data_IF_855541098805
#
_entry.id   IF_855541098805
#
_cell.length_a   1.000
_cell.length_b   1.000
_cell.length_c   1.000
_cell.angle_alpha   90.00
_cell.angle_beta   90.00
_cell.angle_gamma   90.00
#
_symmetry.space_group_name_H-M   'P 1'
#
loop_
_entity.id
_entity.type
_entity.pdbx_description
1 polymer ?
#
# COMPACT_ATOMS: atom_id res chain seq x y z
N UNK A 1 16.41 -16.21 -24.88
CA UNK A 1 17.52 -15.72 -25.72
C UNK A 1 18.51 -15.13 -24.86
N UNK A 2 20.42 -15.93 -25.32
CA UNK A 2 21.27 -15.98 -23.46
C UNK A 2 21.83 -14.92 -23.29
N UNK A 3 21.82 -14.46 -22.47
CA UNK A 3 22.81 -13.13 -21.76
C UNK A 3 24.01 -12.53 -23.00
N UNK A 4 24.74 -13.97 -23.69
CA UNK A 4 25.65 -13.97 -24.91
C UNK A 4 25.15 -13.45 -26.46
N UNK A 5 23.44 -13.85 -26.34
CA UNK A 5 22.76 -13.15 -27.79
C UNK A 5 22.59 -11.78 -27.77
N UNK A 6 21.70 -11.21 -26.30
CA UNK A 6 21.62 -10.25 -25.77
C UNK A 6 22.93 -9.14 -26.25
N UNK A 7 24.33 -10.01 -25.82
CA UNK A 7 25.55 -8.89 -25.85
C UNK A 7 25.94 -8.57 -27.48
N UNK A 8 25.67 -10.01 -28.08
CA UNK A 8 25.99 -10.19 -29.30
C UNK A 8 25.44 -9.09 -30.35
N UNK A 9 24.02 -8.80 -30.10
CA UNK A 9 23.54 -7.89 -30.59
C UNK A 9 23.19 -6.62 -30.43
N UNK A 10 23.75 -6.04 -28.36
CA UNK A 10 23.91 -5.17 -28.54
C UNK A 10 25.49 -4.31 -28.91
N UNK A 11 25.97 -5.37 -29.78
CA UNK A 11 27.64 -5.55 -30.25
C UNK A 11 27.20 -4.67 -32.03
N UNK A 12 26.35 -5.37 -32.39
CA UNK A 12 26.09 -5.83 -33.27
C UNK A 12 25.13 -4.24 -33.42
N UNK A 13 24.52 -3.77 -32.71
CA UNK A 13 23.26 -2.76 -33.06
C UNK A 13 24.78 -1.29 -33.10
N UNK A 14 25.45 -1.67 -32.00
CA UNK A 14 27.34 -0.21 -31.50
C UNK A 14 27.82 -0.08 -32.82
N UNK A 15 27.94 -1.22 -33.57
CA UNK A 15 28.73 -1.14 -34.69
C UNK A 15 28.36 -0.86 -36.02
N UNK A 16 26.73 -0.57 -36.10
CA UNK A 16 26.04 0.11 -37.31
C UNK A 16 26.29 1.28 -37.06
N UNK A 17 25.67 1.85 -35.75
CA UNK A 17 25.79 2.88 -35.39
C UNK A 17 26.81 3.71 -35.29
N UNK A 18 28.00 2.84 -34.56
CA UNK A 18 29.16 3.98 -35.10
C UNK A 18 29.97 4.45 -36.60
N UNK A 19 29.59 3.27 -37.32
CA UNK A 19 29.75 3.23 -38.75
C UNK A 19 28.75 4.19 -39.28
N UNK A 20 27.42 4.86 -39.18
CA UNK A 20 26.62 5.29 -39.82
C UNK A 20 27.02 6.72 -39.28
N UNK A 21 27.78 7.39 -38.31
CA UNK A 21 27.44 8.50 -37.16
C UNK A 21 28.85 9.06 -37.56
N UNK A 22 29.64 8.99 -38.83
CA UNK A 22 31.11 9.44 -38.79
C UNK A 22 31.18 11.54 -38.99
N UNK A 23 30.04 11.94 -39.14
CA UNK A 23 30.45 13.54 -39.24
C UNK A 23 30.49 14.03 -37.47
N UNK A 24 31.45 15.48 -37.98
CA UNK A 24 31.70 15.90 -36.87
C UNK A 24 30.84 17.14 -36.42
N UNK A 25 29.87 16.89 -36.75
CA UNK A 25 29.20 18.22 -36.08
C UNK A 25 29.04 17.83 -34.25
N UNK A 26 28.60 18.74 -33.71
CA UNK A 26 28.11 19.03 -32.42
C UNK A 26 27.07 17.71 -31.86
N UNK A 27 26.10 17.67 -32.63
CA UNK A 27 25.22 16.77 -33.07
C UNK A 27 25.29 15.37 -32.76
N UNK A 28 26.26 15.05 -33.74
CA UNK A 28 26.73 14.07 -33.75
C UNK A 28 27.92 13.45 -32.80
N UNK A 29 28.41 14.20 -31.59
CA UNK A 29 29.39 14.10 -30.52
C UNK A 29 28.26 13.39 -29.80
N UNK A 30 27.11 14.44 -29.30
CA UNK A 30 26.28 14.97 -28.75
C UNK A 30 24.84 12.85 -28.67
N UNK A 31 24.90 13.08 -30.22
CA UNK A 31 24.20 11.26 -29.54
C UNK A 31 25.00 10.08 -29.94
N UNK A 32 26.29 10.02 -30.39
CA UNK A 32 27.20 9.47 -30.54
C UNK A 32 27.98 9.03 -28.53
N UNK A 33 27.59 10.31 -27.72
CA UNK A 33 27.75 9.93 -26.44
C UNK A 33 26.34 9.39 -25.74
N UNK A 34 25.24 9.94 -25.91
CA UNK A 34 24.31 9.24 -25.64
C UNK A 34 23.69 7.80 -26.06
N UNK A 35 24.43 7.26 -27.13
CA UNK A 35 24.15 6.06 -27.88
C UNK A 35 24.96 4.84 -28.19
N UNK A 36 26.01 5.38 -28.28
CA UNK A 36 27.40 4.44 -27.93
C UNK A 36 28.03 4.12 -26.98
N UNK A 37 28.12 4.97 -25.72
CA UNK A 37 28.48 4.75 -24.43
C UNK A 37 28.07 4.53 -23.32
N UNK A 38 27.90 3.39 -22.62
CA UNK A 38 26.77 2.85 -21.60
C UNK A 38 26.32 3.98 -20.39
N UNK A 39 27.57 4.92 -20.65
CA UNK A 39 27.19 6.46 -19.16
C UNK A 39 26.28 7.31 -19.95
N UNK A 40 26.36 7.35 -21.69
CA UNK A 40 25.50 8.23 -22.21
C UNK A 40 23.61 7.30 -22.20
N UNK A 41 23.87 6.36 -22.24
CA UNK A 41 22.73 5.58 -22.65
C UNK A 41 21.73 5.81 -21.00
N UNK A 42 22.90 5.90 -19.75
CA UNK A 42 22.19 5.96 -18.81
C UNK A 42 21.29 7.05 -18.42
N UNK A 43 22.22 8.62 -19.00
CA UNK A 43 21.22 9.36 -18.48
C UNK A 43 20.18 10.02 -18.98
N UNK A 44 19.52 9.52 -20.43
CA UNK A 44 18.67 9.66 -20.81
C UNK A 44 17.47 8.74 -20.32
N UNK A 45 17.93 7.64 -20.54
CA UNK A 45 16.91 6.24 -19.07
C UNK A 45 16.54 7.24 -17.93
N UNK A 46 17.65 7.57 -16.95
CA UNK A 46 17.54 8.24 -16.17
C UNK A 46 16.31 9.99 -15.84
N UNK A 47 16.50 10.46 -16.67
CA UNK A 47 15.75 11.42 -17.03
C UNK A 47 14.12 11.00 -17.76
N UNK A 48 14.24 9.84 -18.21
CA UNK A 48 12.91 9.33 -18.83
C UNK A 48 12.36 8.42 -17.22
N UNK A 49 13.34 8.20 -16.51
CA UNK A 49 12.60 7.14 -15.27
C UNK A 49 12.50 8.87 -14.40
N UNK A 50 13.27 9.89 -14.32
CA UNK A 50 12.90 11.07 -13.42
C UNK A 50 11.23 11.60 -13.51
N UNK A 51 10.95 11.67 -15.03
CA UNK A 51 9.45 11.97 -15.46
C UNK A 51 8.93 11.25 -15.36
N UNK A 52 8.97 10.17 -15.19
CA UNK A 52 7.76 8.80 -15.39
C UNK A 52 7.78 8.76 -13.57
N UNK A 53 8.70 8.78 -12.50
CA UNK A 53 8.33 9.21 -11.44
C UNK A 53 7.49 10.82 -11.58
N UNK A 54 7.69 11.78 -11.93
CA UNK A 54 7.10 12.93 -11.56
C UNK A 54 5.70 12.97 -12.03
N UNK A 55 5.39 12.22 -13.22
CA UNK A 55 4.05 12.10 -13.66
C UNK A 55 3.15 11.14 -13.14
N UNK A 56 3.74 9.60 -13.03
CA UNK A 56 2.82 9.28 -12.63
C UNK A 56 3.55 7.82 -11.24
N UNK A 57 4.06 8.50 -10.17
CA UNK A 57 4.27 8.02 -9.37
C UNK A 57 3.39 7.07 -8.26
N UNK A 58 2.37 7.30 -8.53
CA UNK A 58 1.31 6.38 -7.99
C UNK A 58 1.75 4.61 -8.91
N UNK A 59 1.17 5.35 -9.81
CA UNK A 59 1.22 3.70 -11.13
C UNK A 59 2.95 3.12 -10.92
N UNK A 60 3.92 4.00 -10.53
CA UNK A 60 4.90 3.42 -10.42
C UNK A 60 5.67 2.73 -8.94
N UNK A 61 4.81 3.29 -7.64
CA UNK A 61 4.78 2.86 -6.56
C UNK A 61 4.28 1.35 -6.76
N UNK A 62 2.58 1.77 -7.11
CA UNK A 62 2.27 0.02 -7.35
C UNK A 62 2.99 -1.01 -7.82
N UNK A 63 3.76 -0.36 -9.03
CA UNK A 63 4.75 -1.59 -9.69
C UNK A 63 5.74 -2.02 -9.08
N UNK A 64 6.37 -0.84 -8.95
CA UNK A 64 7.79 -1.40 -8.30
C UNK A 64 8.01 -1.63 -6.63
N UNK A 65 7.04 -0.97 -5.97
CA UNK A 65 6.82 -0.88 -4.83
C UNK A 65 5.97 -2.24 -4.21
N UNK A 66 4.97 -2.40 -4.46
CA UNK A 66 3.79 -3.21 -4.05
C UNK A 66 4.12 -4.77 -5.19
N UNK A 67 4.25 -4.34 -6.04
CA UNK A 67 4.66 -5.85 -7.17
C UNK A 67 5.77 -6.38 -7.20
N UNK A 68 6.43 -5.40 -7.35
CA UNK A 68 8.50 -6.29 -7.46
C UNK A 68 9.22 -6.17 -6.10
N UNK A 69 9.03 -5.23 -5.40
CA UNK A 69 9.79 -5.04 -3.64
C UNK A 69 9.17 -6.02 -2.92
N UNK A 70 7.89 -5.50 -2.13
CA UNK A 70 7.57 -6.80 -1.19
C UNK A 70 7.16 -8.01 -1.75
N UNK A 71 7.29 -8.35 -2.95
CA UNK A 71 7.62 -9.67 -3.47
C UNK A 71 8.68 -10.47 -3.87
N UNK A 72 9.81 -9.24 -3.71
CA UNK A 72 10.94 -9.91 -4.38
C UNK A 72 11.90 -11.08 -3.65
N UNK A 73 11.66 -11.19 -2.73
CA UNK A 73 12.09 -12.59 -2.41
C UNK A 73 11.29 -13.91 -2.97
N UNK A 74 10.16 -13.44 -3.35
CA UNK A 74 9.21 -14.95 -3.78
C UNK A 74 9.70 -15.06 -5.29
N UNK A 75 10.18 -14.11 -5.83
CA UNK A 75 10.72 -13.23 -7.93
C UNK A 75 12.16 -13.49 -7.40
N UNK A 76 13.04 -13.38 -6.54
CA UNK A 76 14.55 -13.63 -6.38
C UNK A 76 14.40 -15.42 -6.45
N UNK A 77 13.74 -16.08 -5.28
CA UNK A 77 13.63 -17.46 -5.11
C UNK A 77 13.58 -18.19 -6.31
N UNK A 78 12.18 -17.94 -6.76
CA UNK A 78 11.45 -18.54 -8.33
C UNK A 78 12.68 -18.48 -9.37
N UNK A 79 13.46 -17.51 -9.54
CA UNK A 79 14.34 -16.61 -10.11
C UNK A 79 15.84 -17.58 -10.16
N UNK A 80 15.98 -17.79 -9.23
CA UNK A 80 17.37 -18.48 -8.86
C UNK A 80 16.97 -20.37 -8.99
N UNK A 81 16.01 -20.52 -8.62
CA UNK A 81 15.29 -21.96 -9.10
C UNK A 81 15.30 -22.41 -10.61
N UNK A 82 14.62 -21.37 -11.00
CA UNK A 82 14.38 -21.40 -12.62
C UNK A 82 15.70 -21.65 -13.18
N UNK A 83 16.67 -20.56 -13.06
CA UNK A 83 18.22 -20.58 -13.34
C UNK A 83 18.72 -21.71 -13.22
N UNK A 84 18.95 -22.01 -12.06
CA UNK A 84 19.54 -22.79 -11.45
C UNK A 84 19.41 -24.59 -12.76
N UNK A 85 17.78 -24.63 -12.68
CA UNK A 85 17.24 -25.45 -13.59
C UNK A 85 17.69 -25.41 -15.15
N UNK A 86 17.49 -24.25 -15.32
CA UNK A 86 18.08 -23.97 -17.09
C UNK A 86 19.73 -24.25 -17.03
N UNK A 87 20.25 -23.95 -15.96
CA UNK A 87 21.74 -24.66 -16.21
C UNK A 87 22.04 -25.80 -16.20
N UNK A 88 21.12 -26.78 -14.94
CA UNK A 88 21.41 -28.26 -15.68
C UNK A 88 20.87 -28.57 -16.64
N UNK A 89 20.07 -28.38 -17.16
CA UNK A 89 19.55 -28.95 -18.27
C UNK A 89 20.16 -28.74 -19.44
N UNK A 90 21.26 -27.28 -19.51
CA UNK A 90 22.43 -27.14 -20.71
C UNK A 90 23.17 -27.83 -20.46
N UNK A 91 23.82 -28.18 -19.43
CA UNK A 91 24.82 -28.40 -19.17
C UNK A 91 24.42 -30.50 -19.16
N UNK A 92 23.49 -30.80 -18.96
CA UNK A 92 23.52 -32.16 -18.78
C UNK A 92 22.32 -32.86 -19.86
N UNK A 93 22.14 -32.15 -20.18
CA UNK A 93 20.76 -32.27 -21.23
C UNK A 93 20.76 -32.18 -22.89
N UNK A 94 21.32 -30.69 -22.83
CA UNK A 94 21.15 -30.34 -24.20
C UNK A 94 22.38 -30.55 -24.91
N UNK A 95 23.53 -30.80 -24.53
CA UNK A 95 25.09 -31.30 -24.71
C UNK A 95 25.05 -33.17 -25.42
N UNK A 96 23.96 -33.81 -25.28
CA UNK A 96 23.77 -34.80 -25.96
C UNK A 96 22.69 -35.20 -26.97
N UNK A 97 21.73 -34.55 -26.79
CA UNK A 97 20.63 -34.46 -27.31
C UNK A 97 20.47 -33.48 -28.50
N UNK A 98 21.25 -32.26 -28.11
CA UNK A 98 20.96 -31.01 -29.06
C UNK A 98 19.31 -30.10 -28.91
N UNK A 99 18.89 -29.39 -29.98
CA UNK A 99 17.72 -28.55 -29.10
C UNK A 99 16.33 -29.16 -29.32
N UNK A 100 17.08 -30.62 -30.20
CA UNK A 100 15.13 -32.15 -29.75
C UNK A 100 15.36 -32.40 -28.16
N UNK A 101 16.24 -32.21 -27.53
CA UNK A 101 16.75 -32.53 -25.87
C UNK A 101 15.62 -31.69 -24.85
N UNK A 102 15.25 -30.23 -25.11
CA UNK A 102 14.33 -29.32 -24.48
C UNK A 102 13.10 -29.93 -24.36
N UNK A 103 12.38 -31.41 -25.65
CA UNK A 103 11.33 -32.14 -25.47
C UNK A 103 11.32 -33.68 -25.42
N UNK A 104 12.52 -33.57 -24.56
CA UNK A 104 13.14 -34.77 -23.44
C UNK A 104 12.29 -34.95 -22.23
N UNK A 105 11.77 -36.03 -21.76
CA UNK A 105 11.06 -36.25 -20.47
C UNK A 105 12.11 -35.90 -19.22
N UNK A 106 13.28 -35.71 -19.10
CA UNK A 106 14.22 -35.54 -17.99
C UNK A 106 13.95 -33.76 -18.42
N UNK A 107 13.91 -33.33 -19.30
CA UNK A 107 13.96 -31.88 -18.92
C UNK A 107 12.99 -31.32 -18.61
N UNK A 108 11.23 -31.64 -19.30
CA UNK A 108 10.35 -31.63 -18.42
C UNK A 108 10.25 -32.21 -17.15
N UNK A 109 10.65 -33.08 -16.66
CA UNK A 109 10.89 -33.10 -15.49
C UNK A 109 11.39 -32.41 -14.65
N UNK A 110 12.85 -31.80 -14.83
CA UNK A 110 13.72 -31.14 -13.95
C UNK A 110 12.67 -29.49 -14.23
N UNK A 111 12.21 -29.19 -14.65
CA UNK A 111 11.65 -28.15 -15.46
C UNK A 111 10.35 -28.08 -14.38
N UNK A 112 9.37 -29.17 -14.32
CA UNK A 112 8.40 -29.51 -13.66
C UNK A 112 9.10 -29.83 -12.42
N UNK A 113 10.23 -29.94 -11.50
CA UNK A 113 10.55 -30.02 -10.22
C UNK A 113 10.83 -28.67 -9.96
N UNK A 114 11.92 -28.23 -11.19
CA UNK A 114 12.48 -26.44 -10.70
C UNK A 114 11.17 -25.73 -10.52
N UNK A 115 9.74 -25.90 -10.89
CA UNK A 115 8.21 -25.13 -11.24
C UNK A 115 8.08 -25.25 -9.59
N UNK A 116 7.90 -26.48 -9.26
CA UNK A 116 7.37 -27.63 -7.82
C UNK A 116 8.16 -26.77 -6.76
N UNK A 117 9.28 -27.13 -6.56
CA UNK A 117 10.03 -26.15 -5.94
C UNK A 117 10.33 -24.74 -5.56
N UNK A 118 9.82 -23.83 -6.75
CA UNK A 118 9.83 -22.25 -6.86
C UNK A 118 8.44 -21.81 -6.15
N UNK A 119 7.43 -22.80 -6.65
CA UNK A 119 6.03 -22.98 -5.82
C UNK A 119 6.18 -22.91 -4.36
N UNK A 120 7.27 -24.24 -3.76
CA UNK A 120 7.03 -24.52 -2.86
C UNK A 120 7.85 -23.46 -1.76
N UNK A 121 8.75 -22.51 -2.36
CA UNK A 121 9.53 -21.26 -2.06
C UNK A 121 8.86 -19.95 -1.27
N UNK A 122 7.91 -20.02 -2.64
CA UNK A 122 7.16 -19.00 -2.28
C UNK A 122 5.72 -18.69 -1.49
N UNK A 123 5.33 -20.36 -1.27
CA UNK A 123 4.47 -20.92 -0.22
C UNK A 123 5.17 -20.67 0.97
N UNK A 124 6.34 -21.24 1.50
CA UNK A 124 7.15 -20.94 2.26
C UNK A 124 7.62 -19.64 2.98
N UNK A 125 7.91 -18.96 1.85
CA UNK A 125 8.50 -17.17 1.92
C UNK A 125 6.80 -16.17 2.66
N UNK A 126 5.78 -16.82 2.17
CA UNK A 126 4.37 -16.22 2.59
C UNK A 126 3.91 -17.07 3.93
N UNK A 127 4.24 -17.55 4.16
CA UNK A 127 3.73 -18.28 5.63
C UNK A 127 5.04 -17.84 6.96
N UNK A 128 6.18 -17.80 6.34
CA UNK A 128 6.93 -17.13 7.32
C UNK A 128 6.89 -15.38 7.60
N UNK A 129 6.37 -15.10 6.63
CA UNK A 129 5.53 -13.86 6.93
C UNK A 129 4.90 -13.12 7.80
N UNK A 130 4.20 -14.27 7.72
CA UNK A 130 2.44 -14.37 8.64
C UNK A 130 2.83 -15.13 9.78
N UNK A 131 3.86 -15.42 9.93
CA UNK A 131 4.26 -16.29 11.69
C UNK A 131 5.59 -14.79 12.31
N UNK A 132 5.92 -14.19 11.40
CA UNK A 132 6.93 -13.00 11.27
C UNK A 132 5.99 -11.89 12.39
N UNK A 133 5.24 -11.68 11.54
CA UNK A 133 4.09 -10.69 12.15
C UNK A 133 3.22 -11.28 13.16
N UNK A 134 3.03 -12.32 13.48
CA UNK A 134 2.46 -12.93 14.75
C UNK A 134 3.13 -12.99 15.54
N UNK A 135 4.87 -13.07 15.57
CA UNK A 135 5.81 -12.90 16.69
C UNK A 135 5.84 -11.93 17.05
N UNK A 136 6.28 -10.59 15.96
CA UNK A 136 6.74 -9.01 16.45
C UNK A 136 5.68 -8.26 17.70
N UNK A 137 4.37 -8.75 17.26
CA UNK A 137 2.77 -7.85 17.14
C UNK A 137 2.63 -8.19 19.33
N UNK A 138 3.38 -9.25 19.44
CA UNK A 138 3.41 -10.03 20.71
C UNK A 138 1.69 -9.49 21.56
N UNK A 139 0.75 -10.68 20.61
CA UNK A 139 -0.80 -10.72 21.36
C UNK A 139 -0.43 -10.52 22.49
N UNK A 140 -1.57 -10.31 23.28
CA UNK A 140 -1.99 -10.25 24.62
C UNK A 140 -3.58 -11.14 24.14
N UNK A 141 -3.76 -12.43 25.38
CA UNK A 141 -4.67 -13.24 25.29
C UNK A 141 -6.03 -12.26 26.25
N UNK A 142 -7.11 -12.16 25.76
CA UNK A 142 -8.01 -11.29 26.47
C UNK A 142 -8.91 -12.47 26.44
N UNK A 143 -9.53 -12.92 28.02
CA UNK A 143 -10.68 -13.44 27.59
C UNK A 143 -12.20 -13.33 28.01
N UNK A 144 -12.51 -11.84 27.56
CA UNK A 144 -13.65 -11.09 27.36
C UNK A 144 -12.95 -10.57 26.64
N UNK A 145 -14.23 -9.90 25.84
CA UNK A 145 -13.80 -8.95 24.48
C UNK A 145 -14.27 -7.55 25.32
N UNK A 146 -13.81 -6.11 25.17
CA UNK A 146 -13.87 -5.06 25.75
C UNK A 146 -15.18 -5.03 25.35
N UNK A 147 -15.86 -4.30 26.39
CA UNK A 147 -17.45 -4.08 26.04
C UNK A 147 -17.15 -2.87 25.28
N UNK A 148 -18.04 -2.63 23.67
CA UNK A 148 -18.12 -1.44 23.17
C UNK A 148 -18.55 -0.47 23.98
N UNK A 149 -17.57 0.24 23.94
CA UNK A 149 -18.49 1.27 24.32
C UNK A 149 -19.32 1.81 24.58
N UNK A 150 -20.59 2.14 25.16
CA UNK A 150 -21.43 2.85 25.18
C UNK A 150 -21.65 4.23 24.36
N UNK A 151 -20.84 4.90 24.38
CA UNK A 151 -20.37 6.07 23.22
C UNK A 151 -20.39 5.80 22.20
N UNK A 152 -19.94 5.22 21.41
CA UNK A 152 -19.54 4.59 19.96
C UNK A 152 -20.45 3.20 19.55
N UNK A 153 -21.81 3.36 19.77
CA UNK A 153 -22.75 2.41 19.15
C UNK A 153 -22.93 2.61 17.74
N UNK A 154 -22.76 1.88 16.58
CA UNK A 154 -23.11 2.11 15.33
C UNK A 154 -24.31 1.24 15.13
N UNK A 155 -25.34 2.39 14.74
CA UNK A 155 -26.70 1.53 14.55
C UNK A 155 -27.13 1.18 12.59
N UNK A 156 -26.08 2.17 12.13
CA UNK A 156 -26.46 1.93 10.42
C UNK A 156 -25.17 1.75 10.43
N UNK A 157 -25.63 0.63 9.28
CA UNK A 157 -24.23 -0.22 8.66
C UNK A 157 -23.39 0.68 7.55
N UNK A 158 -22.34 0.84 7.19
CA UNK A 158 -21.36 1.45 6.42
C UNK A 158 -22.05 2.00 5.01
N UNK A 159 -22.39 0.50 4.67
CA UNK A 159 -23.12 0.29 3.12
C UNK A 159 -24.06 1.67 3.12
N UNK A 160 -24.79 0.99 4.04
CA UNK A 160 -26.39 1.85 3.90
C UNK A 160 -26.43 3.42 4.01
N UNK A 161 -25.60 3.58 4.94
CA UNK A 161 -25.25 5.60 5.43
C UNK A 161 -24.48 5.91 4.04
N UNK A 162 -23.40 5.16 3.30
CA UNK A 162 -22.63 5.22 2.00
C UNK A 162 -24.18 5.75 1.00
N UNK A 163 -24.81 4.45 0.92
CA UNK A 163 -26.19 4.60 -0.03
C UNK A 163 -27.04 5.80 0.34
N UNK A 164 -27.31 6.16 1.07
CA UNK A 164 -27.99 7.02 1.54
C UNK A 164 -27.52 8.68 1.33
N UNK A 165 -25.70 8.57 1.11
CA UNK A 165 -24.87 9.88 0.68
C UNK A 165 -24.87 9.92 -0.61
N UNK A 166 -24.95 8.90 -0.98
CA UNK A 166 -24.93 8.79 -2.77
C UNK A 166 -26.36 9.14 -3.41
N UNK A 167 -27.27 8.61 -2.64
CA UNK A 167 -28.81 8.94 -2.90
C UNK A 167 -29.11 10.88 -2.98
N UNK A 168 -28.39 11.29 -2.01
CA UNK A 168 -28.30 12.31 -1.36
C UNK A 168 -27.62 13.43 -2.78
N UNK A 169 -26.55 12.92 -2.96
CA UNK A 169 -25.87 13.54 -3.96
C UNK A 169 -26.78 14.45 -5.13
N UNK A 170 -26.94 15.94 -5.57
CA UNK A 170 -27.51 16.33 -6.73
C UNK A 170 -26.48 16.96 -7.42
N UNK A 171 -25.15 16.42 -7.77
CA UNK A 171 -24.55 17.39 -8.50
C UNK A 171 -23.80 16.32 -9.74
N UNK A 172 -23.65 16.63 -10.49
CA UNK A 172 -23.26 16.21 -11.71
C UNK A 172 -21.59 16.11 -11.94
N UNK A 173 -20.94 17.15 -11.41
CA UNK A 173 -19.65 16.87 -11.41
C UNK A 173 -18.55 16.66 -10.49
N UNK A 174 -19.48 16.36 -9.43
CA UNK A 174 -18.94 15.14 -7.76
C UNK A 174 -19.98 14.40 -7.38
N UNK A 175 -19.21 13.23 -7.25
CA UNK A 175 -19.65 12.16 -6.84
C UNK A 175 -19.07 11.83 -5.14
N UNK A 176 -19.61 10.91 -4.30
CA UNK A 176 -18.86 10.80 -3.34
C UNK A 176 -17.84 9.52 -2.80
N UNK A 177 -17.02 10.42 -2.44
CA UNK A 177 -16.01 8.97 -2.61
C UNK A 177 -16.10 8.04 -1.22
N UNK A 178 -15.03 7.32 -0.82
CA UNK A 178 -14.90 5.83 -0.40
C UNK A 178 -15.53 6.94 1.14
N UNK A 179 -16.74 6.34 1.77
CA UNK A 179 -17.72 6.15 2.91
C UNK A 179 -17.02 5.63 4.16
N UNK A 180 -16.70 6.07 4.98
CA UNK A 180 -15.64 5.93 6.00
C UNK A 180 -16.32 5.88 7.89
N UNK A 181 -16.84 5.23 8.56
CA UNK A 181 -17.03 5.80 9.89
C UNK A 181 -15.77 6.24 10.67
N UNK A 182 -16.55 7.17 11.74
CA UNK A 182 -15.74 8.99 12.00
C UNK A 182 -16.46 8.39 13.69
N UNK A 183 -15.22 9.15 14.65
CA UNK A 183 -16.14 8.83 16.12
C UNK A 183 -16.35 10.55 15.96
N UNK A 184 -17.88 10.57 16.51
CA UNK A 184 -18.31 11.80 17.09
C UNK A 184 -18.70 12.05 18.19
N UNK A 185 -18.89 13.28 18.88
CA UNK A 185 -19.33 13.40 20.47
C UNK A 185 -20.64 12.39 20.54
N UNK A 186 -21.56 12.72 19.52
CA UNK A 186 -22.81 11.66 19.72
C UNK A 186 -23.12 10.36 19.50
N UNK A 187 -21.83 9.80 18.83
CA UNK A 187 -21.74 8.42 18.61
C UNK A 187 -21.00 8.06 17.12
N UNK A 188 -21.32 6.87 16.42
CA UNK A 188 -20.35 6.80 15.14
C UNK A 188 -21.56 7.71 14.43
N UNK A 189 -20.40 8.26 13.25
CA UNK A 189 -21.30 8.79 11.93
C UNK A 189 -20.65 7.82 11.16
N UNK A 190 -20.94 9.32 9.84
CA UNK A 190 -20.11 8.45 8.23
C UNK A 190 -19.84 10.00 7.19
N UNK A 191 -18.40 9.91 7.05
CA UNK A 191 -18.19 10.99 6.27
C UNK A 191 -18.25 10.43 5.07
N UNK A 192 -17.52 11.31 3.92
CA UNK A 192 -17.71 11.09 2.36
C UNK A 192 -16.98 12.14 2.07
N UNK A 193 -15.75 12.17 1.43
CA UNK A 193 -15.17 13.66 0.69
C UNK A 193 -15.80 13.55 -0.99
N UNK A 194 -16.24 14.82 -1.49
CA UNK A 194 -17.33 15.00 -2.65
C UNK A 194 -15.93 15.38 -3.89
N UNK A 195 -15.65 13.87 -4.13
CA UNK A 195 -14.84 13.96 -5.56
C UNK A 195 -14.92 14.29 -6.56
N UNK A 196 -14.23 15.05 -7.34
CA UNK A 196 -14.24 15.29 -8.73
C UNK A 196 -14.88 13.86 -9.77
N UNK A 197 -15.62 14.33 -10.17
CA UNK A 197 -16.27 13.27 -11.34
C UNK A 197 -15.74 13.28 -12.56
N UNK A 198 -15.40 12.25 -13.22
CA UNK A 198 -14.53 12.26 -14.96
C UNK A 198 -13.31 13.15 -14.98
N UNK A 199 -12.29 12.92 -16.15
CA UNK A 199 -11.26 13.51 -16.36
C UNK A 199 -11.45 14.46 -15.87
N UNK A 200 -11.85 15.37 -17.20
CA UNK A 200 -11.89 17.27 -17.16
C UNK A 200 -12.03 17.63 -15.85
N UNK A 201 -13.02 17.37 -14.92
CA UNK A 201 -13.21 18.03 -13.41
C UNK A 201 -12.27 17.50 -12.61
N UNK A 202 -11.38 16.02 -13.06
CA UNK A 202 -10.08 15.57 -11.66
C UNK A 202 -9.10 16.04 -11.98
N UNK A 203 -8.88 16.92 -13.62
CA UNK A 203 -7.71 18.15 -13.67
C UNK A 203 -8.24 19.12 -13.32
N UNK A 204 -9.20 19.65 -13.26
CA UNK A 204 -9.62 21.55 -13.20
C UNK A 204 -10.30 21.72 -11.72
N UNK A 205 -11.22 21.16 -11.21
CA UNK A 205 -11.70 21.40 -10.29
C UNK A 205 -11.26 20.28 -8.63
N UNK A 206 -11.38 21.40 -7.39
CA UNK A 206 -11.10 20.47 -6.22
C UNK A 206 -11.88 20.56 -5.50
N UNK A 207 -11.85 19.51 -4.42
CA UNK A 207 -12.69 18.89 -3.53
C UNK A 207 -13.60 19.65 -2.75
N UNK A 208 -15.10 19.86 -3.60
CA UNK A 208 -15.54 20.84 -2.93
C UNK A 208 -16.77 20.66 -1.28
N UNK A 209 -15.59 19.51 -0.66
CA UNK A 209 -16.45 19.67 0.95
C UNK A 209 -17.16 18.37 1.38
N UNK A 210 -17.55 17.43 2.00
CA UNK A 210 -18.26 16.66 2.28
C UNK A 210 -19.06 16.18 2.41
N UNK A 211 -19.77 15.07 2.38
CA UNK A 211 -21.21 14.39 2.41
C UNK A 211 -21.28 14.09 4.04
N UNK A 212 -21.69 14.42 5.43
CA UNK A 212 -21.69 13.52 6.68
C UNK A 212 -23.29 13.26 6.97
N UNK A 213 -23.13 11.57 6.97
CA UNK A 213 -24.61 11.02 8.20
C UNK A 213 -24.18 10.88 9.18
N UNK A 214 -25.82 11.22 9.67
CA UNK A 214 -25.51 11.40 11.36
C UNK A 214 -26.13 10.18 12.00
N UNK A 215 -25.47 9.02 12.72
CA UNK A 215 -25.92 7.80 12.85
C UNK A 215 -26.39 7.56 14.16
N UNK A 216 -26.38 8.95 15.28
CA UNK A 216 -26.97 9.13 16.29
C UNK A 216 -28.79 9.58 16.88
N UNK A 217 -28.94 9.50 17.98
CA UNK A 217 -30.72 9.93 17.60
C UNK A 217 -31.12 11.44 17.86
N UNK A 218 -31.43 11.18 16.84
CA UNK A 218 -31.91 12.62 16.12
C UNK A 218 -32.77 14.09 16.61
N UNK A 219 -32.12 14.76 16.64
CA UNK A 219 -33.22 15.71 17.22
C UNK A 219 -34.45 16.02 16.19
N UNK A 220 -35.79 16.38 16.71
CA UNK A 220 -36.71 16.10 16.01
C UNK A 220 -37.11 16.78 14.58
N UNK A 221 -35.80 17.29 13.79
CA UNK A 221 -36.61 17.86 12.68
C UNK A 221 -35.32 17.86 11.57
N UNK A 222 -34.18 17.81 11.68
CA UNK A 222 -33.48 17.53 10.82
C UNK A 222 -33.34 16.18 9.65
N UNK A 223 -32.38 16.28 8.45
CA UNK A 223 -32.03 15.66 7.76
C UNK A 223 -31.10 14.55 7.65
N UNK A 224 -30.94 13.33 7.53
CA UNK A 224 -29.75 12.32 8.29
C UNK A 224 -28.63 12.72 7.08
N UNK A 225 -28.41 13.26 6.06
CA UNK A 225 -27.33 13.71 5.79
C UNK A 225 -27.39 15.04 5.58
N UNK A 226 -26.00 15.66 5.70
CA UNK A 226 -25.23 17.20 6.08
C UNK A 226 -24.64 17.32 4.75
N UNK A 227 -24.79 18.11 4.17
CA UNK A 227 -23.40 18.74 3.26
C UNK A 227 -22.69 19.80 4.00
N UNK A 228 -21.30 19.13 4.03
CA UNK A 228 -20.86 20.84 4.88
C UNK A 228 -19.72 20.27 3.71
N UNK A 229 -19.99 22.44 3.08
CA UNK A 229 -19.17 22.87 2.33
C UNK A 229 -17.93 23.34 3.24
N UNK A 230 -17.15 22.94 2.14
CA UNK A 230 -15.48 23.29 2.99
C UNK A 230 -14.97 23.88 1.57
N UNK A 231 -13.72 25.21 2.59
CA UNK A 231 -12.60 25.61 1.14
C UNK A 231 -12.03 24.10 1.06
N UNK A 232 -12.37 24.16 -0.78
CA UNK A 232 -11.61 23.30 -1.27
C UNK A 232 -9.93 22.93 -0.90
N UNK A 233 -10.25 21.40 -0.43
CA UNK A 233 -8.67 21.10 -0.23
C UNK A 233 -7.63 21.22 -1.48
N UNK A 234 -6.08 21.68 -1.33
CA UNK A 234 -5.79 22.08 -2.30
C UNK A 234 -5.29 20.42 -2.87
N UNK A 235 -4.95 19.45 -2.25
CA UNK A 235 -4.92 18.23 -2.63
C UNK A 235 -5.81 17.00 -2.06
N UNK A 236 -6.25 16.46 -2.98
CA UNK A 236 -7.44 15.18 -2.53
C UNK A 236 -8.06 14.17 -2.86
N UNK A 237 -8.68 13.35 -2.83
CA UNK A 237 -9.16 11.84 -3.28
C UNK A 237 -9.81 12.34 -4.53
N UNK A 238 -9.41 11.72 -5.45
CA UNK A 238 -9.75 11.72 -6.84
C UNK A 238 -9.40 12.70 -7.78
N UNK A 239 -8.65 13.85 -7.27
CA UNK A 239 -7.84 14.64 -8.39
C UNK A 239 -6.81 14.27 -9.13
N UNK A 240 -6.44 14.74 -10.41
CA UNK A 240 -5.09 14.14 -10.97
C UNK A 240 -3.74 14.91 -11.12
N UNK A 241 -3.21 14.55 -11.62
CA UNK A 241 -1.29 14.77 -11.95
C UNK A 241 -0.65 14.94 -10.72
N UNK A 242 -1.22 16.52 -10.11
CA UNK A 242 -0.37 17.03 -9.37
C UNK A 242 -1.06 17.40 -8.27
N UNK A 243 -2.48 17.16 -8.20
CA UNK A 243 -3.78 17.83 -6.68
C UNK A 243 -4.00 16.14 -6.03
N UNK A 244 -3.08 15.27 -6.61
CA UNK A 244 -3.71 14.19 -6.12
C UNK A 244 -2.82 13.81 -4.92
N UNK A 245 -3.66 13.48 -3.80
CA UNK A 245 -3.00 13.36 -2.15
C UNK A 245 -1.88 11.97 -2.11
N UNK A 246 -2.69 11.30 -2.93
CA UNK A 246 -1.61 10.05 -3.03
C UNK A 246 0.13 10.02 -3.45
N UNK A 247 0.35 10.86 -4.49
CA UNK A 247 0.95 11.38 -5.00
C UNK A 247 1.63 12.50 -3.79
N UNK A 248 1.35 13.06 -2.98
CA UNK A 248 1.65 13.77 -2.02
C UNK A 248 2.37 13.29 -0.83
N UNK A 249 2.11 11.82 -0.32
CA UNK A 249 2.05 11.02 0.51
C UNK A 249 3.71 10.22 0.01
N UNK A 250 3.51 10.02 -1.29
CA UNK A 250 4.90 9.40 -2.20
C UNK A 250 6.14 10.26 -1.86
N UNK A 251 6.10 11.46 -1.97
CA UNK A 251 7.35 12.38 -2.36
C UNK A 251 7.68 12.64 -1.53
N UNK A 252 6.74 12.96 -0.22
CA UNK A 252 6.63 14.35 0.96
C UNK A 252 6.83 12.96 2.31
N UNK A 253 6.38 11.92 2.11
CA UNK A 253 6.32 11.18 3.81
C UNK A 253 7.46 9.75 3.24
N UNK A 254 7.37 9.63 2.02
CA UNK A 254 8.12 8.40 1.45
C UNK A 254 7.47 7.66 0.55
N UNK A 255 8.46 6.84 -0.62
CA UNK A 255 7.76 5.68 -1.59
C UNK A 255 7.66 4.57 -1.06
N UNK A 256 8.98 4.12 -0.20
CA UNK A 256 9.07 2.62 0.41
C UNK A 256 7.32 2.46 1.32
N UNK A 257 6.60 3.19 1.85
CA UNK A 257 5.32 3.10 2.59
C UNK A 257 4.15 2.44 1.73
N UNK A 258 3.45 1.92 2.49
CA UNK A 258 1.90 1.54 1.79
C UNK A 258 0.71 2.59 2.14
N UNK A 259 0.18 3.52 1.69
CA UNK A 259 -1.13 4.16 2.31
C UNK A 259 -2.35 3.66 2.11
N UNK A 260 -2.98 2.85 2.82
CA UNK A 260 -3.95 1.26 2.37
C UNK A 260 -5.29 2.73 2.17
N UNK A 261 -5.21 3.73 3.10
CA UNK A 261 -6.76 3.88 3.18
C UNK A 261 -6.99 5.79 3.52
N UNK A 262 -7.37 6.79 3.21
CA UNK A 262 -7.26 7.55 3.51
C UNK A 262 -9.00 7.74 4.28
N UNK A 263 -9.37 8.90 5.08
CA UNK A 263 -10.44 9.23 5.66
C UNK A 263 -9.98 11.04 6.32
N UNK A 264 -11.75 10.83 6.45
CA UNK A 264 -11.65 12.76 7.02
C UNK A 264 -12.15 12.62 7.96
N UNK A 265 -11.92 13.68 8.98
CA UNK A 265 -12.19 13.48 10.22
C UNK A 265 -12.86 15.65 10.67
N UNK A 266 -13.74 15.62 11.01
CA UNK A 266 -14.07 17.19 11.68
C UNK A 266 -13.21 17.58 12.90
N UNK A 267 -12.41 18.28 12.96
CA UNK A 267 -12.27 18.72 14.40
C UNK A 267 -12.77 20.21 14.84
N UNK A 268 -13.49 19.29 15.58
CA UNK A 268 -14.23 20.43 16.94
C UNK A 268 -13.54 21.55 17.65
N UNK A 269 -14.44 22.62 17.66
CA UNK A 269 -13.80 23.81 18.50
C UNK A 269 -14.42 23.43 20.01
N UNK A 270 -13.88 24.33 20.80
CA UNK A 270 -14.10 24.08 22.28
C UNK A 270 -16.03 24.66 22.93
N UNK A 271 -16.31 25.37 21.53
CA UNK A 271 -18.27 25.34 21.21
C UNK A 271 -18.98 23.89 20.96
N UNK A 272 -17.89 23.44 20.47
CA UNK A 272 -18.57 22.13 19.78
C UNK A 272 -19.15 22.52 18.26
N UNK A 273 -18.97 23.44 17.47
CA UNK A 273 -18.62 23.92 16.40
C UNK A 273 -17.58 23.24 15.59
N UNK A 274 -17.66 22.82 14.31
CA UNK A 274 -16.77 22.45 13.01
C UNK A 274 -15.75 23.50 12.85
N UNK A 275 -14.59 23.28 13.48
CA UNK A 275 -13.30 24.12 13.16
C UNK A 275 -12.86 24.35 11.75
N UNK A 276 -12.59 23.23 11.43
CA UNK A 276 -12.08 22.54 10.19
C UNK A 276 -12.06 21.06 9.92
N UNK A 277 -12.00 20.72 9.15
CA UNK A 277 -12.18 19.44 8.37
C UNK A 277 -10.48 18.97 7.63
N UNK A 278 -9.98 17.87 8.32
CA UNK A 278 -8.74 17.25 8.13
C UNK A 278 -8.60 15.96 7.38
N UNK A 279 -7.52 15.86 6.65
CA UNK A 279 -7.65 14.81 6.00
C UNK A 279 -6.64 13.17 6.82
N UNK A 280 -6.94 12.32 7.13
CA UNK A 280 -5.78 11.50 7.94
C UNK A 280 -5.84 10.06 7.59
N UNK A 281 -4.47 9.78 7.50
CA UNK A 281 -3.81 8.44 6.65
C UNK A 281 -3.28 8.10 7.31
N UNK A 282 -3.43 6.66 7.88
CA UNK A 282 -2.62 6.14 8.93
C UNK A 282 -1.89 5.19 7.64
N UNK A 283 -0.39 4.54 7.78
CA UNK A 283 0.13 4.51 6.86
C UNK A 283 1.24 3.32 7.60
N UNK A 284 1.44 1.83 6.67
CA UNK A 284 2.12 0.71 6.92
C UNK A 284 3.37 1.30 6.23
N UNK A 285 4.72 1.15 7.25
CA UNK A 285 6.16 0.79 7.02
C UNK A 285 6.22 -0.63 7.06
N UNK A 286 7.71 -0.72 6.38
CA UNK A 286 8.13 -2.18 5.83
C UNK A 286 9.70 -2.55 6.98
N UNK A 287 9.37 -3.35 7.66
CA UNK A 287 11.59 -3.73 8.08
C UNK A 287 11.26 -5.19 7.53
N UNK A 288 12.57 -4.97 6.94
CA UNK A 288 13.20 -5.90 6.21
C UNK A 288 13.98 -7.01 7.39
N UNK A 289 13.20 -8.01 7.23
CA UNK A 289 13.89 -9.85 8.06
C UNK A 289 13.79 -10.87 6.89
N UNK A 290 15.10 -11.32 6.93
CA UNK A 290 15.76 -12.14 6.32
C UNK A 290 14.99 -12.54 4.73
N UNK A 291 15.02 -11.53 4.09
CA UNK A 291 14.65 -11.06 2.29
C UNK A 291 13.13 -10.80 2.41
N UNK A 292 12.33 -11.16 3.57
CA UNK A 292 10.85 -10.55 3.77
C UNK A 292 10.50 -9.46 4.45
N UNK A 293 9.71 -8.60 3.69
CA UNK A 293 9.36 -6.98 3.93
C UNK A 293 8.00 -7.86 5.04
N UNK A 294 8.47 -7.19 5.69
CA UNK A 294 7.51 -7.39 7.40
C UNK A 294 6.59 -6.29 7.50
N UNK A 295 5.49 -6.35 7.59
CA UNK A 295 4.47 -4.67 7.68
C UNK A 295 4.34 -4.46 9.28
N UNK A 296 4.48 -2.97 9.75
CA UNK A 296 4.10 -2.42 10.80
C UNK A 296 3.91 -1.37 10.57
N UNK A 297 2.71 -0.79 11.47
CA UNK A 297 2.65 0.62 12.03
C UNK A 297 3.85 1.66 12.03
N UNK A 298 3.42 2.68 10.68
CA UNK A 298 4.49 3.84 10.05
C UNK A 298 4.77 5.27 11.02
N UNK A 299 3.40 5.19 11.57
CA UNK A 299 2.85 6.52 11.62
C UNK A 299 1.40 7.16 11.30
N UNK A 300 1.03 8.10 10.98
CA UNK A 300 -0.17 8.49 10.72
C UNK A 300 0.15 9.95 10.05
N UNK A 301 0.13 10.34 8.63
CA UNK A 301 -0.04 11.98 7.63
C UNK A 301 -1.35 12.67 8.05
N UNK A 302 -1.21 13.91 8.41
CA UNK A 302 -2.55 14.62 8.42
C UNK A 302 -2.07 15.69 7.68
N UNK A 303 -3.05 15.69 6.46
CA UNK A 303 -3.42 16.54 5.14
C UNK A 303 -4.14 17.53 5.72
N UNK A 304 -4.49 18.97 5.45
CA UNK A 304 -5.11 20.03 6.14
C UNK A 304 -5.01 20.75 4.41
N UNK A 305 -6.85 21.01 3.90
CA UNK A 305 -7.00 21.92 3.11
C UNK A 305 -6.52 23.13 2.92
N UNK A 306 -5.35 23.71 3.27
CA UNK A 306 -4.36 24.60 2.82
C UNK A 306 -3.33 23.81 2.11
N UNK A 307 -3.17 22.71 1.81
CA UNK A 307 -2.26 22.06 1.17
C UNK A 307 -0.92 21.77 2.29
N UNK A 308 -1.05 21.92 3.90
CA UNK A 308 -0.20 21.27 4.29
C UNK A 308 -0.12 19.90 4.79
N UNK A 309 0.94 19.82 5.26
CA UNK A 309 1.14 18.27 5.47
C UNK A 309 2.07 17.64 6.78
N UNK A 310 1.12 17.32 7.23
CA UNK A 310 2.27 16.64 8.67
C UNK A 310 2.54 15.65 8.98
N UNK A 311 3.53 14.84 9.34
CA UNK A 311 3.80 13.14 9.57
C UNK A 311 4.04 12.96 10.98
N UNK A 312 3.06 12.40 11.93
CA UNK A 312 2.79 12.18 12.95
C UNK A 312 3.71 10.50 13.36
N UNK A 313 4.58 10.26 14.14
CA UNK A 313 4.90 8.95 14.86
C UNK A 313 3.48 8.35 15.65
N UNK A 314 3.39 7.03 15.77
CA UNK A 314 2.89 5.94 16.32
C UNK A 314 2.41 6.80 17.38
N UNK A 315 3.84 7.13 18.37
CA UNK A 315 3.64 7.99 19.90
C UNK A 315 2.98 9.20 19.51
N UNK A 316 3.44 9.99 18.83
CA UNK A 316 2.96 11.61 18.95
C UNK A 316 1.48 11.45 18.27
N UNK A 317 0.87 10.34 17.29
CA UNK A 317 -0.20 10.51 16.97
C UNK A 317 -1.03 10.00 18.35
N UNK A 318 -0.69 9.07 18.96
CA UNK A 318 -1.44 8.81 20.39
C UNK A 318 -1.97 10.19 21.27
N UNK A 319 -1.36 10.69 21.12
CA UNK A 319 -1.05 12.16 22.06
C UNK A 319 -1.92 13.30 21.47
N UNK A 320 -1.83 13.66 19.95
CA UNK A 320 -2.80 14.36 19.17
C UNK A 320 -4.44 14.20 19.73
N UNK A 321 -5.33 15.54 19.98
CA UNK A 321 -6.09 15.64 20.48
C UNK A 321 -7.23 15.84 19.17
N UNK A 322 -6.54 16.19 18.08
CA UNK A 322 -7.47 16.03 16.99
C UNK A 322 -7.73 14.37 16.45
N UNK A 323 -6.74 13.69 16.95
CA UNK A 323 -7.13 12.19 16.73
C UNK A 323 -7.75 11.55 17.96
N UNK A 324 -7.37 11.81 18.82
CA UNK A 324 -8.12 10.63 20.05
C UNK A 324 -9.68 10.49 19.84
N UNK A 325 -10.16 11.54 20.00
CA UNK A 325 -11.56 11.43 19.13
C UNK A 325 -12.59 10.28 17.81
N UNK A 326 -11.48 10.65 17.58
CA UNK A 326 -11.61 9.92 15.76
C UNK A 326 -11.15 8.56 16.42
N UNK A 327 -10.59 7.95 17.25
CA UNK A 327 -10.61 6.67 17.70
C UNK A 327 -9.88 5.62 16.59
N UNK A 328 -9.72 5.99 15.13
CA UNK A 328 -8.83 5.28 14.10
C UNK A 328 -8.18 5.76 13.83
N UNK A 329 -6.65 5.52 14.42
CA UNK A 329 -5.44 6.11 14.33
C UNK A 329 -4.75 4.44 13.77
N UNK A 330 -4.81 3.39 13.84
CA UNK A 330 -4.26 2.56 13.29
C UNK A 330 -4.92 1.69 11.69
N UNK A 331 -3.90 1.33 11.36
CA UNK A 331 -4.84 0.93 9.34
C UNK A 331 -5.14 -0.32 9.70
N UNK A 332 -6.53 0.05 9.12
CA UNK A 332 -7.29 -1.17 9.32
C UNK A 332 -6.65 -2.36 8.50
N UNK A 333 -6.45 -2.45 7.31
CA UNK A 333 -5.76 -3.61 6.62
C UNK A 333 -4.36 -4.32 7.25
N UNK A 334 -3.47 -2.78 8.17
CA UNK A 334 -2.73 -3.97 8.96
C UNK A 334 -3.39 -4.77 9.98
N UNK A 335 -5.01 -4.12 10.62
CA UNK A 335 -5.18 -4.52 11.94
C UNK A 335 -6.08 -6.10 11.48
N UNK A 336 -6.56 -6.43 9.96
CA UNK A 336 -6.91 -7.33 9.14
C UNK A 336 -5.80 -8.12 9.16
N UNK A 337 -4.57 -7.85 8.71
CA UNK A 337 -3.21 -8.61 8.43
C UNK A 337 -2.79 -9.02 9.84
N UNK A 338 -2.86 -8.76 10.70
CA UNK A 338 -2.87 -8.63 12.43
C UNK A 338 -3.63 -9.86 12.72
N UNK A 339 -4.70 -9.86 12.66
CA UNK A 339 -6.02 -10.65 12.91
C UNK A 339 -5.75 -12.51 12.01
N UNK A 340 -5.13 -12.02 11.10
CA UNK A 340 -5.16 -13.22 9.88
C UNK A 340 -3.85 -13.87 9.64
N UNK A 341 -2.97 -13.42 10.59
CA UNK A 341 -1.43 -13.28 10.98
C UNK A 341 -1.99 -14.50 12.75
N UNK A 342 -2.71 -14.43 13.17
CA UNK A 342 -3.43 -15.08 14.61
C UNK A 342 -3.41 -16.94 13.67
N UNK A 343 -3.98 -17.07 12.88
CA UNK A 343 -3.79 -18.36 12.25
C UNK A 343 -2.81 -19.38 11.91
N UNK A 344 -1.53 -18.93 12.52
CA UNK A 344 -0.32 -19.57 12.87
C UNK A 344 0.23 -19.43 13.84
N UNK A 345 1.14 -20.79 14.06
CA UNK A 345 1.35 -20.59 15.44
C UNK A 345 3.32 -20.24 15.51
N UNK A 346 3.82 -20.15 16.68
CA UNK A 346 4.91 -19.27 17.24
C UNK A 346 5.53 -20.37 16.67
N UNK A 347 6.27 -20.05 15.96
CA UNK A 347 7.77 -20.88 14.96
C UNK A 347 9.04 -20.34 16.45
N UNK A 348 9.93 -20.70 16.77
CA UNK A 348 11.27 -20.45 17.61
C UNK A 348 11.97 -19.97 16.64
N UNK A 349 12.01 -20.76 15.45
CA UNK A 349 13.27 -20.89 14.56
C UNK A 349 12.52 -20.60 12.98
N UNK A 350 13.68 -20.21 11.70
CA UNK A 350 12.67 -19.58 10.46
C UNK A 350 12.24 -20.83 9.90
N UNK A 351 12.89 -21.64 10.24
CA UNK A 351 12.16 -23.50 9.98
C UNK A 351 10.84 -24.12 10.24
N UNK A 352 10.80 -23.78 11.63
CA UNK A 352 9.31 -24.32 12.37
C UNK A 352 8.24 -23.16 11.86
N UNK A 353 8.85 -21.73 11.51
CA UNK A 353 8.22 -20.65 11.00
C UNK A 353 7.66 -20.93 9.45
N UNK A 354 8.42 -21.83 9.12
CA UNK A 354 8.24 -22.15 7.64
C UNK A 354 7.03 -23.43 7.38
N UNK A 355 7.42 -24.41 8.68
CA UNK A 355 6.41 -25.42 8.28
C UNK A 355 4.84 -24.90 9.30
N UNK A 356 5.01 -23.88 10.22
CA UNK A 356 3.97 -23.28 10.92
C UNK A 356 3.30 -22.27 9.41
N UNK A 357 3.87 -21.92 8.74
CA UNK A 357 3.12 -21.10 7.83
C UNK A 357 2.51 -22.34 6.43
N UNK A 358 2.65 -23.49 7.08
CA UNK A 358 1.57 -24.15 6.29
C UNK A 358 0.57 -25.04 7.43
N UNK A 359 0.12 -25.04 8.36
CA UNK A 359 -0.65 -25.00 9.19
C UNK A 359 -1.30 -23.93 9.69
N UNK A 360 -2.75 -23.78 9.60
CA UNK A 360 -3.33 -22.86 10.11
C UNK A 360 -3.97 -23.79 11.66
N UNK A 361 -3.75 -23.40 12.13
CA UNK A 361 -4.90 -23.50 13.82
C UNK A 361 -6.51 -22.95 13.31
N UNK A 362 -7.36 -23.65 14.23
CA UNK A 362 -8.75 -23.10 14.42
C UNK A 362 -8.86 -22.47 15.40
N UNK A 363 -9.51 -21.02 15.59
CA UNK A 363 -10.30 -20.86 16.85
C UNK A 363 -9.47 -19.90 17.94
N UNK A 364 -8.75 -18.81 17.90
CA UNK A 364 -8.06 -18.19 19.11
C UNK A 364 -7.94 -16.88 18.54
N UNK A 365 -8.93 -16.04 18.68
CA UNK A 365 -8.63 -14.57 18.32
C UNK A 365 -7.78 -13.96 19.69
N UNK A 366 -6.65 -13.63 19.29
CA UNK A 366 -6.05 -12.74 20.88
C UNK A 366 -5.82 -11.27 20.14
N UNK A 367 -5.66 -10.39 21.07
CA UNK A 367 -6.13 -8.44 20.72
C UNK A 367 -4.67 -8.26 20.56
N UNK A 368 -4.16 -7.93 19.38
CA UNK A 368 -2.96 -7.06 19.66
C UNK A 368 -3.04 -5.85 20.87
N UNK A 369 -2.09 -5.49 21.31
CA UNK A 369 -2.24 -3.72 22.03
C UNK A 369 -2.24 -2.78 21.22
N UNK A 370 -3.60 -2.37 21.10
CA UNK A 370 -4.32 -1.49 20.16
C UNK A 370 -3.96 0.02 20.98
N UNK A 371 -2.39 0.30 20.95
CA UNK A 371 -2.60 2.03 21.31
C UNK A 371 -3.03 2.48 22.62
N UNK A 372 -3.66 1.78 23.49
CA UNK A 372 -4.45 2.37 24.46
C UNK A 372 -4.55 1.25 25.65
N UNK A 373 -2.96 1.31 26.70
CA UNK A 373 -3.09 0.04 27.80
C UNK A 373 -1.62 0.24 28.33
N UNK A 374 -1.77 1.37 29.18
CA UNK A 374 -0.76 1.11 29.98
C UNK A 374 -2.18 0.82 30.96
N UNK A 375 -1.34 -0.55 31.86
CA UNK A 375 -2.18 -1.08 33.27
C UNK A 375 -3.67 -0.19 33.62
N UNK A 376 -4.59 -1.48 33.18
CA UNK A 376 -5.68 -1.21 33.83
C UNK A 376 -6.00 -2.68 34.69
N UNK A 377 -4.58 -2.99 35.43
CA UNK A 377 -4.58 -3.74 36.38
C UNK A 377 -4.54 -3.08 38.33
N UNK A 378 -5.26 -2.23 38.52
CA UNK A 378 -5.52 -1.84 39.71
C UNK A 378 -7.11 -1.10 39.61
N UNK A 379 -8.31 -1.49 39.69
CA UNK A 379 -9.10 -1.02 40.97
C UNK A 379 -10.55 -1.82 41.06
N UNK A 380 -10.15 -3.05 41.52
CA UNK A 380 -11.47 -3.48 41.93
C UNK A 380 -12.33 -2.14 42.95
N UNK A 381 -13.25 -1.47 42.23
CA UNK A 381 -14.42 -0.82 43.39
C UNK A 381 -15.60 -0.24 42.86
#
# INVERSE_FOLDING_TARGET
MSPFDIWQMIRFVRRRTLNRYNGESIGHRIMRFLFADYRGMMIPLTIVLAMVYSLAPVWLHKWIFDFLILQAPSWIAGSATLYISFRFVRRYVMEEKGLRGLLSPIVIGAFGMSLFGSILVVLFASGAKWVQMYRDANFTEVETLPRVSNELVRFTPAEVAGEEIVRRTQTSQFTPGETRPIGSPTGVSYISPLIPQGMWNALTEHNRGFMYFHDGTMDTSGQRVINMETEGFAWGEGMEIFDDIQRRLLHDIGFFKSYPEIYYTPVYAEDGAIKEVIGVVPYISYRFWWGIMVPKWGGIAIFHADGTLENLTPEAAKLDPRLIETQRLFPEKLAKDYIYAQRYDKGNHLLAQMFYGLVQREGKIEIPPCGSDPDVSSDMR
#
